data_IF_913399984504
#
_entry.id   IF_913399984504
#
_cell.length_a   1.000
_cell.length_b   1.000
_cell.length_c   1.000
_cell.angle_alpha   90.00
_cell.angle_beta   90.00
_cell.angle_gamma   90.00
#
_symmetry.space_group_name_H-M   'P 1'
#
loop_
_entity.id
_entity.type
_entity.pdbx_description
1 polymer ?
#
# COMPACT_ATOMS: atom_id res chain seq x y z
N UNK A 1 -0.88 3.04 4.39
CA UNK A 1 -1.83 3.47 3.09
C UNK A 1 -1.14 3.01 1.80
N UNK A 2 -2.03 2.33 0.86
CA UNK A 2 -1.28 1.87 -0.52
C UNK A 2 -2.06 2.94 -1.18
N UNK A 3 -1.02 4.14 -1.81
CA UNK A 3 -1.83 5.15 -3.04
C UNK A 3 -1.89 4.31 -4.35
N UNK A 4 -2.46 4.98 -4.95
CA UNK A 4 -3.28 4.23 -6.33
C UNK A 4 -3.46 5.37 -7.59
N UNK A 5 -2.60 5.62 -8.59
CA UNK A 5 -3.02 6.51 -9.10
C UNK A 5 -3.99 6.80 -9.84
N UNK A 6 -5.00 5.38 -10.52
CA UNK A 6 -6.23 5.39 -11.17
C UNK A 6 -6.92 4.79 -10.39
N UNK A 7 -8.87 4.85 -10.34
CA UNK A 7 -9.84 4.09 -9.49
C UNK A 7 -9.68 2.88 -10.37
N UNK A 8 -9.41 2.55 -11.43
CA UNK A 8 -9.42 1.23 -12.29
C UNK A 8 -8.51 0.23 -11.85
N UNK A 9 -7.41 0.93 -10.86
CA UNK A 9 -6.42 -0.14 -10.26
C UNK A 9 -6.65 -0.78 -8.76
N UNK A 10 -7.58 -0.03 -8.15
CA UNK A 10 -8.45 -0.16 -6.92
C UNK A 10 -8.91 -1.91 -6.85
N UNK A 11 -10.01 -2.09 -7.66
CA UNK A 11 -10.46 -3.32 -7.94
C UNK A 11 -9.32 -4.43 -8.29
N UNK A 12 -8.21 -3.69 -9.03
CA UNK A 12 -7.02 -5.06 -9.29
C UNK A 12 -6.30 -5.33 -7.75
N UNK A 13 -5.84 -4.46 -6.95
CA UNK A 13 -5.71 -4.45 -5.59
C UNK A 13 -5.98 -5.28 -4.47
N UNK A 14 -7.63 -4.86 -5.05
CA UNK A 14 -8.54 -5.28 -3.58
C UNK A 14 -8.59 -7.05 -3.87
N UNK A 15 -9.34 -7.23 -5.35
CA UNK A 15 -9.38 -8.30 -5.54
C UNK A 15 -10.60 -8.88 -5.04
N UNK A 16 -10.86 -10.43 -5.85
CA UNK A 16 -12.25 -10.52 -5.47
C UNK A 16 -12.82 -10.80 -4.14
N UNK A 17 -13.35 -10.39 -3.73
CA UNK A 17 -13.77 -10.33 -1.80
C UNK A 17 -12.90 -9.32 -0.77
N UNK A 18 -11.54 -9.10 -1.25
CA UNK A 18 -10.34 -8.22 -0.71
C UNK A 18 -9.36 -9.69 -0.64
N UNK A 19 -9.26 -10.57 -1.03
CA UNK A 19 -8.82 -11.67 -1.12
C UNK A 19 -7.01 -11.20 -1.67
N UNK A 20 -6.50 -10.13 -2.29
CA UNK A 20 -5.40 -10.10 -3.12
C UNK A 20 -4.73 -9.04 -2.17
N UNK A 21 -5.67 -8.23 -1.40
CA UNK A 21 -5.24 -7.35 -0.43
C UNK A 21 -4.63 -8.04 0.66
N UNK A 22 -5.74 -8.90 1.09
CA UNK A 22 -5.42 -10.07 2.29
C UNK A 22 -3.74 -10.33 2.21
N UNK A 23 -3.64 -10.93 0.74
CA UNK A 23 -2.13 -11.53 0.82
C UNK A 23 -1.11 -11.16 0.79
N UNK A 24 -1.44 -9.57 0.40
CA UNK A 24 -0.37 -8.21 0.09
C UNK A 24 -0.34 -7.92 1.79
N UNK A 25 -0.86 -7.84 2.43
CA UNK A 25 -0.85 -7.18 3.77
C UNK A 25 -0.08 -8.33 4.73
N UNK A 26 -0.92 -9.44 4.64
CA UNK A 26 -0.45 -10.57 5.64
C UNK A 26 1.02 -10.75 5.36
N UNK A 27 2.05 -10.67 3.93
CA UNK A 27 2.57 -10.83 3.45
C UNK A 27 3.82 -9.72 4.19
N UNK A 28 3.19 -8.34 4.00
CA UNK A 28 4.04 -7.32 4.69
C UNK A 28 3.76 -7.60 6.14
N UNK A 29 3.06 -7.98 6.60
CA UNK A 29 2.78 -8.32 8.17
C UNK A 29 3.69 -9.17 8.84
N UNK A 30 3.75 -10.35 8.03
CA UNK A 30 5.05 -11.60 8.69
C UNK A 30 6.11 -10.69 8.36
N UNK A 31 6.99 -10.14 7.16
CA UNK A 31 7.84 -9.86 6.99
C UNK A 31 8.23 -8.45 8.25
N UNK A 32 7.44 -7.71 8.40
CA UNK A 32 7.54 -7.10 9.91
C UNK A 32 8.04 -7.95 11.09
N UNK A 33 6.89 -8.68 10.91
CA UNK A 33 7.20 -9.65 12.41
C UNK A 33 8.28 -10.15 12.55
N UNK A 34 8.87 -10.69 11.61
CA UNK A 34 10.51 -11.37 11.43
C UNK A 34 11.23 -9.92 11.49
N UNK A 35 11.26 -8.92 10.89
CA UNK A 35 12.18 -7.69 11.32
C UNK A 35 12.34 -7.21 12.60
N UNK A 36 11.19 -6.83 13.21
CA UNK A 36 11.20 -6.39 14.79
C UNK A 36 10.87 -7.41 15.82
N UNK A 37 10.78 -8.81 15.76
CA UNK A 37 10.66 -9.85 16.70
C UNK A 37 9.49 -9.46 17.10
N UNK A 38 8.40 -9.26 16.88
CA UNK A 38 6.78 -9.38 17.88
C UNK A 38 6.34 -9.52 16.96
N UNK A 39 5.17 -9.19 17.66
CA UNK A 39 3.69 -9.34 16.43
C UNK A 39 3.13 -8.19 16.51
N UNK A 40 2.42 -7.95 14.96
CA UNK A 40 2.36 -6.69 14.59
C UNK A 40 0.65 -6.73 14.06
N UNK A 41 0.01 -5.80 14.19
CA UNK A 41 -1.14 -5.53 13.79
C UNK A 41 -0.93 -4.52 12.68
N UNK A 42 -1.69 -5.27 11.35
CA UNK A 42 -0.90 -3.99 10.35
C UNK A 42 -2.59 -3.93 9.45
N UNK A 43 -2.95 -2.56 9.54
CA UNK A 43 -4.17 -2.32 8.75
C UNK A 43 -3.65 -1.34 7.87
N UNK A 44 -4.26 -1.69 6.82
CA UNK A 44 -4.31 -1.30 5.44
C UNK A 44 -5.11 -0.50 4.68
N UNK A 45 -5.29 0.37 4.25
CA UNK A 45 -6.01 1.00 2.86
C UNK A 45 -6.31 1.30 1.44
N UNK A 46 -6.48 1.26 0.69
CA UNK A 46 -6.46 1.69 -0.89
C UNK A 46 -7.03 3.09 -0.63
N UNK A 47 -6.37 3.71 -1.22
CA UNK A 47 -6.38 5.34 -1.29
C UNK A 47 -5.61 5.45 -3.25
N UNK A 48 -7.04 6.54 -3.76
CA UNK A 48 -6.77 6.90 -5.23
C UNK A 48 -6.22 8.14 -5.20
N UNK A 49 -5.05 8.93 -5.84
CA UNK A 49 -4.78 10.22 -6.02
C UNK A 49 -4.23 10.24 -7.63
N UNK A 50 -4.81 10.89 -8.44
CA UNK A 50 -4.49 11.02 -9.40
C UNK A 50 -3.33 12.16 -9.82
N UNK A 51 -2.29 11.88 -10.63
CA UNK A 51 -1.20 12.43 -11.12
C UNK A 51 -0.27 12.51 -9.84
N UNK A 52 0.04 11.46 -8.22
CA UNK A 52 0.80 11.39 -7.45
C UNK A 52 2.44 11.08 -8.25
N UNK A 53 2.59 10.37 -9.53
CA UNK A 53 3.91 9.96 -9.34
C UNK A 53 4.27 11.32 -9.97
N UNK A 54 3.77 11.99 -10.99
CA UNK A 54 4.38 13.12 -11.61
C UNK A 54 4.50 14.61 -10.72
N UNK A 55 3.72 14.34 -9.43
CA UNK A 55 3.64 15.63 -8.18
C UNK A 55 4.82 15.27 -7.78
N UNK A 56 6.07 16.39 -7.84
CA UNK A 56 7.48 16.29 -6.60
C UNK A 56 6.83 16.44 -5.42
N UNK A 57 6.09 17.51 -4.81
CA UNK A 57 5.96 17.64 -4.02
C UNK A 57 5.03 16.30 -3.12
N UNK A 58 4.50 15.21 -3.89
CA UNK A 58 4.05 14.02 -3.59
C UNK A 58 4.99 12.94 -3.70
N UNK A 59 5.55 13.49 -4.34
CA UNK A 59 7.05 12.21 -4.38
C UNK A 59 7.55 12.50 -3.13
N UNK A 60 8.21 13.37 -2.69
CA UNK A 60 8.82 13.99 -1.93
C UNK A 60 8.53 13.62 -0.36
N UNK A 61 6.93 13.55 0.00
CA UNK A 61 6.38 12.95 0.87
C UNK A 61 6.07 12.02 1.12
N UNK A 62 6.01 11.05 -0.09
CA UNK A 62 6.59 9.72 0.20
C UNK A 62 7.96 8.66 -0.06
N UNK A 63 8.93 9.83 0.24
CA UNK A 63 10.47 9.54 0.31
C UNK A 63 11.13 8.94 -0.92
N UNK A 64 10.66 9.49 -2.22
CA UNK A 64 10.63 8.95 -3.47
C UNK A 64 11.87 10.48 -3.63
N UNK A 65 11.92 11.45 -3.15
CA UNK A 65 12.44 12.58 -3.55
C UNK A 65 14.01 11.72 -2.78
N UNK A 66 15.01 12.53 -3.70
CA UNK A 66 17.02 12.07 -2.72
C UNK A 66 16.72 13.59 -1.61
#
# INVERSE_FOLDING_TARGET
VIWLERESQKPIVIGKGGERMKAISTGARLGMERLFDRKVFLETWCRVRAGWSDDEAALGRFGYSE
#
